data_IF_748594237205
#
_entry.id   IF_748594237205
#
_cell.length_a   1.000
_cell.length_b   1.000
_cell.length_c   1.000
_cell.angle_alpha   90.00
_cell.angle_beta   90.00
_cell.angle_gamma   90.00
#
_symmetry.space_group_name_H-M   'P 1'
#
loop_
_entity.id
_entity.type
_entity.pdbx_description
1 polymer ?
#
# COMPACT_ATOMS: atom_id res chain seq x y z
N UNK A 1 4.29 -3.86 -32.59
CA UNK A 1 3.33 -3.62 -32.17
C UNK A 1 2.41 -4.78 -31.56
N UNK A 2 1.94 -4.29 -30.45
CA UNK A 2 1.47 -5.46 -29.36
C UNK A 2 0.19 -5.23 -29.26
N UNK A 3 -0.93 -5.87 -29.43
CA UNK A 3 -2.27 -5.60 -28.87
C UNK A 3 -2.10 -5.91 -27.20
N UNK A 4 -2.71 -4.79 -26.53
CA UNK A 4 -2.95 -4.63 -24.69
C UNK A 4 -4.54 -4.33 -25.05
N UNK A 5 -4.48 -5.84 -23.83
CA UNK A 5 -5.72 -6.04 -23.49
C UNK A 5 -5.30 -5.23 -22.00
N UNK A 6 -6.74 -3.81 -21.55
CA UNK A 6 -6.75 -3.12 -20.75
C UNK A 6 -7.43 -3.61 -20.19
N UNK A 7 -7.08 -3.08 -18.56
CA UNK A 7 -8.46 -3.12 -17.82
C UNK A 7 -8.64 -2.01 -16.52
N UNK A 8 -10.22 -1.66 -16.90
CA UNK A 8 -10.12 -0.36 -15.36
C UNK A 8 -10.74 -1.09 -14.10
N UNK A 9 -9.81 -0.53 -13.64
CA UNK A 9 -10.46 -0.87 -11.90
C UNK A 9 -11.24 0.65 -11.35
N UNK A 10 -12.23 0.77 -10.66
CA UNK A 10 -12.86 1.90 -10.13
C UNK A 10 -13.18 1.63 -8.31
N UNK A 11 -12.49 2.11 -7.71
CA UNK A 11 -12.61 1.79 -6.24
C UNK A 11 -13.56 3.14 -5.95
N UNK A 12 -14.48 2.51 -5.10
CA UNK A 12 -15.48 4.13 -4.60
C UNK A 12 -15.64 3.82 -3.10
N UNK A 13 -15.17 5.20 -2.46
CA UNK A 13 -15.63 4.75 -0.92
C UNK A 13 -17.03 5.35 -0.93
N UNK A 14 -17.57 4.64 -0.01
CA UNK A 14 -18.64 5.26 0.22
C UNK A 14 -19.47 4.82 2.10
N UNK A 15 -19.77 5.87 2.22
CA UNK A 15 -20.62 5.71 3.55
C UNK A 15 -21.68 4.94 3.62
N UNK A 16 -21.46 3.60 4.47
CA UNK A 16 -22.77 2.56 4.61
C UNK A 16 -22.52 2.04 5.64
N UNK A 17 -23.59 1.02 6.08
CA UNK A 17 -24.07 0.24 7.46
C UNK A 17 -23.65 -1.20 6.87
N UNK A 18 -23.28 -1.68 5.63
CA UNK A 18 -22.91 -2.93 5.31
C UNK A 18 -22.75 -3.30 3.70
N UNK A 19 -22.04 -4.00 3.58
CA UNK A 19 -21.76 -4.90 2.13
C UNK A 19 -23.04 -4.39 1.12
N UNK A 20 -24.13 -4.84 1.34
CA UNK A 20 -25.22 -4.57 0.59
C UNK A 20 -25.45 -3.07 0.46
N UNK A 21 -25.37 -2.10 1.06
CA UNK A 21 -25.63 -0.70 1.12
C UNK A 21 -24.74 0.08 0.45
N UNK A 22 -23.62 -0.60 0.53
CA UNK A 22 -22.28 -0.85 -0.67
C UNK A 22 -22.21 -0.81 -1.54
N UNK A 23 -23.00 -1.94 -2.24
CA UNK A 23 -23.31 -1.69 -3.19
C UNK A 23 -24.47 -1.21 -4.02
N UNK A 24 -25.51 -1.42 -3.49
CA UNK A 24 -26.72 -0.55 -4.37
C UNK A 24 -26.27 0.80 -3.94
N UNK A 25 -25.37 1.96 -3.06
CA UNK A 25 -25.08 2.55 -3.70
C UNK A 25 -24.28 2.66 -4.47
N UNK A 26 -23.57 2.11 -5.42
CA UNK A 26 -22.76 1.86 -6.69
C UNK A 26 -23.46 1.46 -7.63
N UNK A 27 -24.84 1.45 -7.61
CA UNK A 27 -25.57 0.16 -8.53
C UNK A 27 -25.55 1.18 -10.01
N UNK A 28 -25.98 2.57 -9.70
CA UNK A 28 -26.14 3.16 -10.65
C UNK A 28 -25.12 3.58 -11.67
N UNK A 29 -23.63 3.78 -10.89
CA UNK A 29 -22.00 3.81 -11.34
C UNK A 29 -21.41 2.38 -12.39
N UNK A 30 -22.12 1.40 -12.19
CA UNK A 30 -22.00 0.03 -12.12
C UNK A 30 -22.42 -0.03 -13.76
N UNK A 31 -24.01 0.31 -13.82
CA UNK A 31 -24.96 0.18 -14.64
C UNK A 31 -24.56 1.21 -15.40
N UNK A 32 -23.98 2.55 -15.65
CA UNK A 32 -23.74 3.45 -16.62
C UNK A 32 -22.46 3.23 -17.15
N UNK A 33 -21.48 2.85 -16.51
CA UNK A 33 -20.24 2.34 -17.24
C UNK A 33 -20.14 1.08 -17.13
N UNK A 34 -21.14 0.16 -17.48
CA UNK A 34 -21.08 -1.29 -17.88
C UNK A 34 -19.84 -1.87 -17.18
N UNK A 35 -19.68 -1.82 -16.18
CA UNK A 35 -19.11 -2.63 -15.33
C UNK A 35 -19.69 -3.42 -14.57
N UNK A 36 -18.84 -4.52 -13.66
CA UNK A 36 -19.17 -5.41 -13.04
C UNK A 36 -18.33 -5.58 -11.58
N UNK A 37 -18.95 -5.36 -10.25
CA UNK A 37 -18.59 -5.21 -9.17
C UNK A 37 -17.59 -6.95 -8.90
N UNK A 38 -16.43 -6.55 -8.71
CA UNK A 38 -15.70 -7.42 -8.21
C UNK A 38 -14.68 -7.69 -6.76
N UNK A 39 -14.89 -6.47 -6.20
CA UNK A 39 -14.91 -6.62 -5.04
C UNK A 39 -15.61 -5.65 -3.92
N UNK A 40 -15.87 -5.63 -2.67
CA UNK A 40 -16.43 -4.91 -1.97
C UNK A 40 -15.65 -4.93 -0.34
N UNK A 41 -15.40 -4.06 0.03
CA UNK A 41 -14.50 -4.30 1.64
C UNK A 41 -15.03 -3.14 2.95
N UNK A 42 -15.14 -3.84 3.87
CA UNK A 42 -15.26 -3.01 5.04
C UNK A 42 -13.46 -1.99 5.33
N UNK A 43 -13.96 -0.56 5.37
CA UNK A 43 -12.80 0.03 5.28
C UNK A 43 -12.94 1.11 6.75
N UNK A 44 -14.20 0.39 8.03
CA UNK A 44 -14.06 1.11 8.92
C UNK A 44 -13.17 1.39 10.34
N UNK A 45 -12.00 0.33 10.06
CA UNK A 45 -10.70 0.54 10.52
C UNK A 45 -10.38 1.79 10.64
N UNK A 46 -10.38 2.71 9.43
CA UNK A 46 -10.09 4.02 8.51
C UNK A 46 -10.96 5.02 9.20
N UNK A 47 -12.02 4.82 8.86
CA UNK A 47 -13.09 6.00 9.28
C UNK A 47 -14.74 4.70 9.40
N UNK A 48 -15.35 4.98 10.59
CA UNK A 48 -16.33 4.00 11.03
C UNK A 48 -17.74 4.37 10.01
N UNK A 49 -18.33 3.62 9.70
CA UNK A 49 -18.86 3.01 8.30
C UNK A 49 -18.63 3.90 6.97
N UNK A 50 -17.63 3.29 6.97
CA UNK A 50 -16.65 3.50 5.45
C UNK A 50 -16.54 1.76 4.56
N UNK A 51 -17.21 2.20 3.82
CA UNK A 51 -17.40 0.87 2.30
C UNK A 51 -16.51 1.09 1.13
N UNK A 52 -15.51 0.41 0.99
CA UNK A 52 -14.93 0.35 -0.66
C UNK A 52 -15.14 -0.83 -1.33
N UNK A 53 -16.25 -0.27 -2.73
CA UNK A 53 -16.68 -1.18 -3.99
C UNK A 53 -15.59 -0.84 -5.16
N UNK A 54 -15.22 -1.77 -5.43
CA UNK A 54 -14.36 -1.90 -6.78
C UNK A 54 -15.41 -2.64 -7.79
N UNK A 55 -15.39 -1.87 -8.74
CA UNK A 55 -15.98 -1.93 -10.12
C UNK A 55 -14.90 -2.86 -10.98
N UNK A 56 -14.80 -3.37 -11.77
CA UNK A 56 -13.94 -3.96 -12.94
C UNK A 56 -14.79 -3.66 -14.45
N UNK A 57 -13.84 -2.98 -15.38
CA UNK A 57 -14.38 -2.66 -16.62
C UNK A 57 -13.31 -3.32 -17.51
N UNK A 58 -13.78 -4.34 -18.75
CA UNK A 58 -13.08 -4.48 -20.01
C UNK A 58 -13.00 -3.53 -20.87
N UNK A 59 -11.68 -3.26 -21.32
CA UNK A 59 -11.18 -1.96 -22.52
C UNK A 59 -11.15 -2.98 -23.51
N UNK A 60 -11.60 -2.28 -24.65
CA UNK A 60 -11.29 -2.85 -26.01
C UNK A 60 -9.56 -3.19 -26.14
N UNK A 61 -8.88 -3.33 -27.10
CA UNK A 61 -7.97 -3.85 -27.39
C UNK A 61 -7.31 -2.93 -27.72
N UNK A 62 -6.30 -2.36 -27.56
CA UNK A 62 -5.45 -1.00 -28.19
C UNK A 62 -4.31 -1.46 -29.07
N UNK A 63 -4.22 -1.02 -30.27
CA UNK A 63 -2.62 -1.07 -30.92
C UNK A 63 -1.73 0.29 -30.44
N UNK A 64 -0.87 -0.01 -29.22
CA UNK A 64 0.06 0.81 -28.56
C UNK A 64 1.74 0.50 -29.24
N UNK A 65 2.39 1.21 -28.54
CA UNK A 65 3.85 2.09 -29.19
C UNK A 65 4.59 2.46 -28.05
N UNK A 66 3.77 2.39 -27.03
CA UNK A 66 4.23 3.18 -25.42
C UNK A 66 2.84 2.76 -24.05
N UNK A 67 3.17 2.09 -23.44
CA UNK A 67 2.01 1.42 -22.81
C UNK A 67 1.97 2.12 -21.46
N UNK A 68 2.81 3.24 -20.99
CA UNK A 68 2.55 4.79 -20.35
C UNK A 68 1.42 5.73 -20.55
N UNK A 69 1.79 5.67 -21.81
CA UNK A 69 1.01 6.79 -22.62
C UNK A 69 -1.07 5.99 -23.22
N UNK A 70 -0.54 4.90 -23.08
CA UNK A 70 -1.97 4.06 -23.06
C UNK A 70 -2.88 4.17 -22.08
N UNK A 71 -2.27 3.52 -20.89
CA UNK A 71 -2.57 3.68 -19.41
C UNK A 71 -3.34 5.61 -19.20
N UNK A 72 -2.14 5.85 -19.37
CA UNK A 72 -2.79 7.41 -19.20
C UNK A 72 -3.76 8.13 -19.97
N UNK A 73 -3.89 7.63 -21.13
CA UNK A 73 -4.94 8.02 -21.82
C UNK A 73 -6.81 6.96 -21.69
N UNK A 74 -6.32 5.98 -21.22
CA UNK A 74 -7.57 5.51 -20.45
C UNK A 74 -8.08 6.13 -19.38
N UNK A 75 -7.31 6.13 -18.76
CA UNK A 75 -7.98 6.97 -17.28
C UNK A 75 -8.37 8.12 -17.49
N UNK A 76 -7.88 8.78 -18.34
CA UNK A 76 -8.31 10.19 -19.18
C UNK A 76 -9.29 10.34 -19.57
N UNK A 77 -9.57 9.70 -20.61
CA UNK A 77 -11.10 9.30 -21.34
C UNK A 77 -12.30 8.79 -20.67
N UNK A 78 -11.99 8.18 -19.67
CA UNK A 78 -12.82 7.40 -18.55
C UNK A 78 -13.27 8.46 -18.14
N UNK A 79 -12.31 9.19 -17.31
CA UNK A 79 -13.13 9.96 -16.24
C UNK A 79 -13.68 11.52 -17.09
N UNK A 80 -13.33 11.47 -18.22
CA UNK A 80 -13.90 12.91 -18.96
C UNK A 80 -15.62 12.49 -19.11
N UNK A 81 -15.24 10.97 -20.18
CA UNK A 81 -16.74 10.46 -20.23
C UNK A 81 -17.76 10.40 -18.79
N UNK A 82 -17.04 10.13 -17.76
CA UNK A 82 -17.91 10.04 -16.24
C UNK A 82 -18.02 11.29 -15.71
N UNK A 83 -17.27 12.13 -16.26
CA UNK A 83 -17.35 13.50 -15.38
C UNK A 83 -17.27 14.36 -16.46
N UNK A 84 -17.65 15.04 -17.46
CA UNK A 84 -17.21 15.97 -18.92
C UNK A 84 -17.05 17.25 -18.41
N UNK A 85 -17.50 17.50 -17.06
CA UNK A 85 -17.38 18.94 -16.24
C UNK A 85 -15.63 18.88 -15.56
N UNK A 86 -15.57 17.67 -14.93
CA UNK A 86 -14.29 17.69 -14.28
C UNK A 86 -13.36 18.73 -14.66
N UNK A 87 -12.22 19.16 -14.05
CA UNK A 87 -10.89 19.91 -14.19
C UNK A 87 -10.24 18.01 -14.63
N UNK A 88 -9.14 18.36 -15.97
CA UNK A 88 -8.40 17.45 -16.17
C UNK A 88 -7.84 16.65 -15.15
N UNK A 89 -7.54 15.90 -15.47
CA UNK A 89 -7.17 14.53 -14.26
C UNK A 89 -5.70 14.62 -14.11
N UNK A 90 -4.96 14.87 -12.92
CA UNK A 90 -3.69 14.60 -12.89
C UNK A 90 -3.41 12.68 -12.61
N UNK A 91 -2.96 12.40 -13.74
CA UNK A 91 -3.08 11.24 -13.66
C UNK A 91 -1.65 10.86 -13.57
N UNK A 92 -1.08 10.04 -12.38
CA UNK A 92 0.02 9.11 -12.16
C UNK A 92 0.04 7.80 -13.05
N UNK A 93 1.19 7.52 -13.97
CA UNK A 93 1.75 6.98 -14.56
C UNK A 93 2.63 5.69 -14.13
N UNK A 94 3.28 4.32 -13.78
CA UNK A 94 3.60 3.66 -13.30
C UNK A 94 3.45 2.41 -14.02
N UNK A 95 4.10 2.10 -15.09
CA UNK A 95 3.42 1.08 -15.74
C UNK A 95 3.78 -0.48 -14.73
N UNK A 96 2.83 -1.31 -14.16
CA UNK A 96 1.64 -2.06 -15.43
C UNK A 96 0.52 -1.20 -14.93
N UNK A 97 0.90 0.36 -14.30
CA UNK A 97 -0.45 0.89 -13.88
C UNK A 97 -0.55 2.27 -14.10
N UNK A 98 -1.83 2.85 -14.26
CA UNK A 98 -1.80 4.40 -14.60
C UNK A 98 -3.23 4.78 -13.66
N UNK A 99 -2.96 5.97 -12.83
CA UNK A 99 -4.06 6.12 -12.05
C UNK A 99 -4.75 7.52 -11.44
N UNK A 100 -5.85 7.90 -11.38
CA UNK A 100 -6.29 8.99 -10.75
C UNK A 100 -7.07 9.15 -9.36
N UNK A 101 -7.19 9.81 -8.53
CA UNK A 101 -8.35 9.88 -7.21
C UNK A 101 -9.10 11.74 -7.93
N UNK A 102 -10.22 10.87 -7.56
CA UNK A 102 -11.13 12.12 -7.74
C UNK A 102 -11.89 12.21 -5.93
N UNK A 103 -11.50 13.53 -5.60
CA UNK A 103 -12.03 13.54 -4.22
C UNK A 103 -12.57 14.63 -4.37
N UNK A 104 -13.31 15.35 -5.25
CA UNK A 104 -14.55 16.54 -4.88
C UNK A 104 -15.52 16.27 -4.78
N UNK A 105 -16.41 16.59 -3.46
CA UNK A 105 -17.60 16.29 -3.00
C UNK A 105 -18.78 16.26 -4.42
N UNK A 106 -18.46 17.65 -4.81
CA UNK A 106 -20.00 18.04 -5.59
C UNK A 106 -19.63 16.96 -6.97
N UNK A 107 -18.63 16.71 -7.33
CA UNK A 107 -18.59 15.87 -8.36
C UNK A 107 -18.86 14.67 -8.22
N UNK A 108 -18.74 13.61 -7.21
CA UNK A 108 -18.31 12.73 -6.67
C UNK A 108 -19.94 11.95 -5.95
N UNK A 109 -20.48 12.75 -5.49
CA UNK A 109 -21.62 12.69 -4.90
C UNK A 109 -23.27 12.66 -6.22
N UNK A 110 -22.84 13.16 -6.99
CA UNK A 110 -23.48 13.16 -8.14
C UNK A 110 -23.15 11.96 -9.12
N UNK A 111 -22.20 11.33 -8.81
CA UNK A 111 -21.53 10.16 -9.51
C UNK A 111 -22.55 8.79 -8.79
N UNK A 112 -22.04 8.90 -7.42
CA UNK A 112 -22.55 7.99 -6.53
C UNK A 112 -22.93 8.58 -5.05
N UNK A 113 -24.43 8.14 -4.44
CA UNK A 113 -24.77 8.81 -3.66
C UNK A 113 -23.87 8.70 -2.08
N UNK A 114 -23.74 9.24 -1.14
CA UNK A 114 -22.49 9.13 -0.17
C UNK A 114 -21.14 8.72 -0.74
N UNK A 115 -20.90 8.88 -1.86
CA UNK A 115 -19.05 8.75 -2.05
C UNK A 115 -18.26 9.70 -1.66
N UNK A 116 -17.14 9.42 -1.67
CA UNK A 116 -16.33 10.44 -0.77
C UNK A 116 -15.20 10.61 -1.40
N UNK A 117 -14.67 9.46 -2.32
CA UNK A 117 -13.79 9.47 -2.97
C UNK A 117 -13.72 8.41 -4.12
N UNK A 118 -13.09 8.63 -5.16
CA UNK A 118 -12.77 7.67 -6.24
C UNK A 118 -11.86 6.87 -7.29
N UNK A 119 -11.20 6.12 -6.48
CA UNK A 119 -10.03 6.30 -7.52
C UNK A 119 -10.44 5.18 -8.55
N UNK A 120 -9.71 5.57 -9.71
CA UNK A 120 -9.88 5.01 -11.35
C UNK A 120 -8.23 4.56 -11.39
N UNK A 121 -8.30 3.38 -11.90
CA UNK A 121 -7.11 2.45 -12.23
C UNK A 121 -7.00 2.09 -13.78
N UNK A 122 -5.95 1.87 -14.40
CA UNK A 122 -6.02 1.22 -15.84
C UNK A 122 -4.78 0.86 -15.65
N UNK A 123 -5.13 -0.70 -16.11
CA UNK A 123 -3.80 -2.18 -15.61
C UNK A 123 -3.29 -2.57 -16.73
N UNK A 124 -2.67 -2.89 -17.50
CA UNK A 124 -2.38 -3.94 -18.23
C UNK A 124 -2.18 -5.27 -18.26
N UNK A 125 -1.96 -6.04 -18.70
CA UNK A 125 -2.80 -7.52 -18.62
C UNK A 125 -1.13 -7.95 -18.28
N UNK A 126 -0.06 -7.32 -18.27
CA UNK A 126 1.35 -8.26 -18.15
C UNK A 126 1.58 -7.74 -16.59
N UNK A 127 0.43 -7.43 -15.58
CA UNK A 127 0.51 -7.67 -14.58
C UNK A 127 -0.46 -8.54 -14.27
N UNK A 128 -0.02 -10.30 -13.06
CA UNK A 128 -1.32 -10.34 -12.74
C UNK A 128 -2.04 -10.11 -11.71
N UNK A 129 -3.42 -9.32 -12.13
CA UNK A 129 -4.15 -9.23 -11.56
C UNK A 129 -4.89 -10.58 -10.58
N UNK A 130 -4.37 -10.94 -9.66
CA UNK A 130 -5.02 -12.13 -8.70
C UNK A 130 -5.76 -11.20 -7.86
N UNK A 131 -7.44 -11.13 -8.24
CA UNK A 131 -7.98 -10.05 -6.99
C UNK A 131 -7.64 -11.37 -5.67
N UNK A 132 -7.57 -10.16 -4.74
CA UNK A 132 -7.00 -11.20 -2.97
C UNK A 132 -8.23 -11.91 -2.68
N UNK A 133 -8.47 -13.90 -3.66
CA UNK A 133 -9.02 -14.46 -2.74
C UNK A 133 -8.75 -14.26 -0.73
N UNK A 134 -9.14 -13.39 -0.29
CA UNK A 134 -9.41 -13.41 1.20
C UNK A 134 -9.38 -15.26 1.45
N UNK A 135 -8.51 -16.15 1.54
CA UNK A 135 -7.87 -16.95 2.22
C UNK A 135 -8.22 -16.25 3.37
N UNK A 136 -8.66 -16.37 4.48
CA UNK A 136 -8.82 -16.65 5.96
C UNK A 136 -7.20 -16.95 6.50
N UNK A 137 -6.96 -16.05 6.73
CA UNK A 137 -5.02 -16.25 7.07
C UNK A 137 -4.89 -17.45 7.74
N UNK A 138 -4.82 -18.66 7.37
CA UNK A 138 -4.31 -19.80 7.83
C UNK A 138 -3.02 -19.78 8.35
N UNK A 139 -3.32 -19.55 9.58
CA UNK A 139 -1.96 -18.96 10.84
C UNK A 139 -0.93 -20.06 10.52
N UNK A 140 0.37 -19.80 9.98
CA UNK A 140 1.68 -20.10 9.32
C UNK A 140 1.76 -21.29 10.79
N UNK A 141 2.11 -22.20 10.30
CA UNK A 141 2.27 -23.53 11.51
C UNK A 141 3.53 -23.06 11.21
N UNK A 142 3.89 -22.40 12.57
CA UNK A 142 5.03 -21.27 12.58
C UNK A 142 6.35 -22.71 12.95
N UNK A 143 6.95 -22.28 11.36
CA UNK A 143 8.45 -22.59 11.05
C UNK A 143 9.46 -21.61 11.96
N UNK A 144 10.15 -22.12 13.18
CA UNK A 144 10.91 -20.87 13.86
C UNK A 144 11.73 -20.55 13.09
N UNK A 145 11.18 -19.43 12.49
CA UNK A 145 12.85 -18.43 11.52
C UNK A 145 13.62 -17.70 13.08
N UNK A 146 14.59 -18.35 13.32
CA UNK A 146 15.68 -17.70 13.71
C UNK A 146 16.16 -16.36 12.96
N UNK A 147 14.98 -15.01 13.90
CA UNK A 147 15.24 -13.47 13.37
C UNK A 147 16.10 -12.86 14.11
N UNK A 148 17.06 -12.39 12.69
CA UNK A 148 17.79 -11.55 13.18
C UNK A 148 18.07 -10.56 12.24
N UNK A 149 16.95 -9.31 12.52
CA UNK A 149 17.35 -7.88 12.01
C UNK A 149 15.52 -7.43 12.18
N UNK A 150 15.62 -6.44 13.19
CA UNK A 150 13.99 -5.63 12.67
C UNK A 150 14.15 -4.35 12.14
N UNK A 151 13.33 -4.42 11.20
CA UNK A 151 13.73 -3.02 10.09
C UNK A 151 12.68 -2.20 10.59
N UNK A 152 12.73 -0.68 10.51
CA UNK A 152 12.04 1.04 10.65
C UNK A 152 12.31 1.48 10.03
N UNK A 153 11.37 2.40 9.41
CA UNK A 153 11.02 3.01 8.36
C UNK A 153 10.83 4.54 9.12
N UNK A 154 11.18 6.14 9.22
CA UNK A 154 11.17 7.06 9.53
C UNK A 154 10.51 7.71 7.72
N UNK A 155 9.29 8.36 7.50
CA UNK A 155 8.68 9.36 6.46
C UNK A 155 8.61 10.81 6.85
N UNK A 156 9.15 11.56 6.41
CA UNK A 156 9.01 12.78 6.97
C UNK A 156 8.48 13.67 5.70
N UNK A 157 6.71 14.14 5.60
CA UNK A 157 6.05 14.53 4.76
C UNK A 157 5.59 16.01 4.95
N UNK A 158 5.90 17.02 3.82
CA UNK A 158 5.91 17.94 4.11
C UNK A 158 4.15 18.63 3.52
N UNK A 159 3.60 18.04 5.28
CA UNK A 159 1.72 18.18 4.59
C UNK A 159 0.97 18.94 5.91
N UNK A 160 -0.15 19.56 6.09
CA UNK A 160 -0.84 19.45 6.85
C UNK A 160 -1.05 18.70 8.17
N UNK A 161 -1.83 17.92 7.55
CA UNK A 161 -2.78 16.87 8.14
C UNK A 161 -2.41 15.59 8.23
N UNK A 162 -1.99 15.26 9.35
CA UNK A 162 -1.85 13.60 9.73
C UNK A 162 -1.91 12.55 8.68
N UNK A 163 -3.17 12.55 7.98
CA UNK A 163 -3.90 11.01 7.56
C UNK A 163 -2.99 11.47 5.79
N UNK A 164 -2.85 12.27 5.98
CA UNK A 164 -2.39 12.34 3.85
C UNK A 164 -0.62 11.92 4.44
N UNK A 165 0.00 12.18 5.41
CA UNK A 165 0.88 11.95 5.72
C UNK A 165 1.07 10.07 6.14
N UNK A 166 0.32 9.71 6.65
CA UNK A 166 0.29 8.06 7.04
C UNK A 166 0.06 7.33 5.77
N UNK A 167 -0.75 8.03 4.95
CA UNK A 167 -1.23 7.04 3.62
C UNK A 167 0.01 7.47 2.44
N UNK A 168 0.66 8.34 2.47
CA UNK A 168 2.10 7.95 1.59
C UNK A 168 3.49 7.21 2.35
N UNK A 169 3.24 7.27 3.78
CA UNK A 169 4.60 6.80 4.33
C UNK A 169 3.58 4.95 4.44
N UNK A 170 2.64 4.64 4.19
CA UNK A 170 2.10 3.33 4.05
C UNK A 170 2.09 2.93 2.73
N UNK A 171 1.78 3.78 1.56
CA UNK A 171 2.30 3.28 -0.08
C UNK A 171 3.84 3.25 -0.32
N UNK A 172 4.31 4.01 0.86
CA UNK A 172 6.33 3.55 0.60
C UNK A 172 6.48 2.35 0.93
N UNK A 173 5.99 2.09 2.39
CA UNK A 173 6.32 0.85 2.75
C UNK A 173 5.65 -0.18 2.66
N UNK A 174 4.59 -0.27 1.57
CA UNK A 174 4.10 -1.51 0.85
C UNK A 174 4.89 -1.73 -0.28
N UNK A 175 5.62 -0.96 -0.47
CA UNK A 175 6.85 -1.19 -1.78
C UNK A 175 8.29 -2.74 -0.94
N UNK A 176 8.36 -2.58 0.37
CA UNK A 176 9.10 -3.26 1.44
C UNK A 176 8.36 -4.01 1.83
N UNK A 177 7.10 -4.63 2.40
CA UNK A 177 6.72 -5.43 3.17
C UNK A 177 4.81 -4.83 3.15
N UNK A 178 4.13 -6.15 2.82
CA UNK A 178 2.69 -5.86 3.47
C UNK A 178 2.67 -5.85 4.65
N UNK A 179 3.59 -6.51 5.98
CA UNK A 179 2.88 -6.15 7.54
C UNK A 179 3.50 -4.86 7.89
N UNK A 180 3.54 -3.66 7.33
CA UNK A 180 4.08 -2.50 7.66
C UNK A 180 3.05 -2.25 8.83
N UNK A 181 3.91 -1.69 10.51
CA UNK A 181 2.66 -1.16 11.03
C UNK A 181 3.58 0.36 11.58
N UNK A 182 2.18 1.36 11.43
CA UNK A 182 2.44 2.59 11.88
C UNK A 182 2.99 2.51 13.65
N UNK A 183 3.74 2.85 13.68
CA UNK A 183 4.39 2.45 15.71
C UNK A 183 3.95 4.59 16.59
N UNK A 184 4.13 5.54 15.53
CA UNK A 184 4.25 6.89 15.96
C UNK A 184 3.89 7.67 14.63
N UNK A 185 3.03 8.89 15.13
CA UNK A 185 2.95 9.90 14.22
C UNK A 185 3.29 11.40 14.70
N UNK A 186 3.98 12.29 14.50
CA UNK A 186 4.46 13.26 15.17
C UNK A 186 4.04 14.19 14.11
N UNK A 187 3.14 15.25 14.43
CA UNK A 187 3.25 16.56 13.94
C UNK A 187 4.18 17.78 14.22
N UNK A 188 4.67 18.55 13.39
CA UNK A 188 5.52 19.28 13.61
C UNK A 188 5.91 20.29 12.93
N UNK A 189 6.11 21.37 13.11
CA UNK A 189 5.96 23.16 12.09
C UNK A 189 5.80 23.11 10.55
N UNK A 190 6.58 21.97 9.98
CA UNK A 190 7.23 21.96 8.90
C UNK A 190 6.40 20.46 7.91
N UNK A 191 6.19 19.90 8.55
CA UNK A 191 5.26 18.69 8.41
C UNK A 191 4.66 17.80 9.44
N UNK A 192 4.74 16.22 8.84
CA UNK A 192 4.21 15.32 9.80
C UNK A 192 5.59 14.31 9.52
N UNK A 193 5.70 13.82 10.60
CA UNK A 193 6.45 12.36 10.29
C UNK A 193 6.21 11.09 11.16
N UNK A 194 6.12 10.10 10.51
CA UNK A 194 5.42 8.68 10.13
C UNK A 194 6.78 7.70 10.86
N UNK A 195 6.65 7.30 11.46
CA UNK A 195 7.46 5.98 12.03
C UNK A 195 6.49 4.46 11.77
N UNK A 196 7.14 4.11 11.30
CA UNK A 196 6.53 2.46 10.50
C UNK A 196 7.64 1.66 10.57
N UNK A 197 7.33 0.15 11.55
CA UNK A 197 8.00 -1.09 11.68
C UNK A 197 7.71 -2.01 10.68
N UNK A 198 8.59 -2.21 9.71
CA UNK A 198 8.68 -3.08 8.76
C UNK A 198 9.06 -4.63 8.99
N UNK A 199 8.54 -4.80 10.12
CA UNK A 199 8.99 -6.02 10.58
C UNK A 199 10.13 -6.66 10.68
N UNK A 200 10.33 -8.27 10.62
CA UNK A 200 11.55 -8.94 11.42
C UNK A 200 11.97 -9.57 9.81
N UNK A 201 13.18 -9.49 9.43
CA UNK A 201 14.43 -9.67 8.71
C UNK A 201 15.04 -10.88 8.86
N UNK A 202 15.14 -12.05 7.97
CA UNK A 202 16.18 -12.93 8.20
C UNK A 202 17.36 -12.18 7.53
N UNK A 203 18.02 -11.67 6.70
CA UNK A 203 19.09 -11.02 6.57
C UNK A 203 19.72 -9.80 7.87
N UNK A 204 21.25 -9.94 7.78
CA UNK A 204 21.72 -9.09 8.58
C UNK A 204 21.26 -7.34 8.57
N UNK A 205 21.89 -6.75 9.16
CA UNK A 205 20.92 -4.97 9.61
C UNK A 205 21.20 -4.85 8.18
N UNK A 206 23.01 -4.34 7.97
CA UNK A 206 23.17 -4.10 5.98
C UNK A 206 22.51 -4.34 4.80
N UNK A 207 22.19 -5.87 4.60
CA UNK A 207 21.70 -6.45 3.89
C UNK A 207 20.32 -5.72 3.90
N UNK A 208 19.47 -5.68 4.93
CA UNK A 208 18.28 -5.22 5.21
C UNK A 208 18.09 -4.07 4.36
N UNK A 209 18.77 -3.18 4.98
CA UNK A 209 18.68 -1.74 5.06
C UNK A 209 18.77 -1.12 3.49
N UNK A 210 19.85 -2.10 2.42
CA UNK A 210 20.11 -2.40 1.02
C UNK A 210 18.92 -2.68 0.17
N UNK A 211 18.09 -3.39 0.81
CA UNK A 211 17.03 -4.32 -0.20
C UNK A 211 16.30 -3.24 -0.35
N UNK A 212 15.94 -2.52 0.96
CA UNK A 212 14.52 -2.03 1.58
C UNK A 212 14.92 -0.48 0.88
N UNK A 213 16.11 0.10 0.57
CA UNK A 213 16.52 1.23 -0.18
C UNK A 213 16.31 1.07 -1.55
N UNK A 214 16.82 -0.21 -2.31
CA UNK A 214 16.60 -0.72 -3.69
C UNK A 214 14.81 -0.49 -3.61
N UNK A 215 13.76 -1.01 -2.80
CA UNK A 215 12.67 -1.39 -2.78
C UNK A 215 11.91 0.35 -2.78
N UNK A 216 12.18 0.73 -2.10
CA UNK A 216 11.89 2.20 -2.00
C UNK A 216 12.18 3.42 -2.97
N UNK A 217 12.67 3.22 -4.46
CA UNK A 217 13.18 3.36 -5.88
C UNK A 217 13.59 4.84 -5.77
N UNK A 218 14.17 5.15 -4.42
CA UNK A 218 15.08 6.74 -4.17
C UNK A 218 16.30 6.75 -4.85
N UNK A 219 16.89 7.72 -5.63
CA UNK A 219 18.10 7.52 -6.13
C UNK A 219 18.78 8.36 -4.67
N UNK A 220 20.12 8.74 -4.70
CA UNK A 220 21.11 9.12 -4.12
C UNK A 220 20.76 9.27 -2.33
N UNK A 221 20.78 8.08 -1.63
CA UNK A 221 20.80 7.44 -0.25
C UNK A 221 22.40 7.66 0.05
N UNK A 222 22.12 8.60 1.35
CA UNK A 222 23.10 8.93 2.47
C UNK A 222 24.56 7.58 1.92
N UNK A 223 25.55 7.75 2.69
CA UNK A 223 26.43 6.56 2.91
C UNK A 223 25.69 5.87 4.26
N UNK A 224 25.99 4.99 4.68
CA UNK A 224 25.43 3.89 5.16
C UNK A 224 26.51 3.88 6.16
N UNK A 225 25.34 4.45 7.67
CA UNK A 225 26.19 4.35 8.72
C UNK A 225 26.08 3.24 9.89
N UNK A 226 26.54 2.96 9.88
CA UNK A 226 27.11 1.60 10.97
C UNK A 226 27.32 2.39 12.51
N UNK A 227 26.60 2.12 13.72
CA UNK A 227 26.65 2.64 14.68
C UNK A 227 27.54 1.17 15.38
N UNK A 228 28.06 1.57 17.06
CA UNK A 228 29.34 0.29 17.26
C UNK A 228 28.57 -0.22 17.85
N UNK A 229 26.80 -0.20 18.63
CA UNK A 229 25.75 -1.12 19.14
C UNK A 229 24.91 -2.22 17.75
N UNK A 230 25.31 -2.19 17.06
CA UNK A 230 25.25 -2.84 15.28
C UNK A 230 24.16 -2.13 14.86
N UNK A 231 23.20 -1.39 15.02
CA UNK A 231 22.61 -0.77 14.05
C UNK A 231 23.37 -0.22 12.94
N UNK A 232 22.06 0.04 12.25
CA UNK A 232 22.57 0.70 10.82
C UNK A 232 21.76 1.31 10.98
N UNK A 233 22.05 2.73 9.73
CA UNK A 233 20.82 3.65 9.25
C UNK A 233 21.46 4.01 8.10
N UNK A 234 20.68 4.29 6.93
CA UNK A 234 20.56 5.10 5.73
C UNK A 234 19.47 6.19 5.62
N UNK A 235 19.32 7.01 5.23
CA UNK A 235 18.74 8.58 4.85
C UNK A 235 18.98 9.06 3.60
N UNK A 236 17.65 8.84 3.15
CA UNK A 236 17.26 9.76 1.70
C UNK A 236 16.70 11.44 2.08
N UNK A 237 17.31 12.21 1.44
CA UNK A 237 16.79 13.59 1.75
C UNK A 237 16.54 14.22 -0.02
N UNK A 238 15.17 14.78 -0.04
CA UNK A 238 14.64 16.07 -0.91
C UNK A 238 15.39 17.06 -0.96
N UNK A 239 16.62 17.08 -1.43
CA UNK A 239 17.07 18.26 -1.55
C UNK A 239 16.44 19.94 -2.07
N UNK A 240 15.75 19.49 -2.89
CA UNK A 240 14.47 20.38 -3.87
C UNK A 240 13.61 21.07 -2.79
N UNK A 241 13.73 20.44 -1.33
CA UNK A 241 12.78 20.98 0.13
C UNK A 241 11.52 20.88 -0.62
N UNK A 242 11.13 20.34 -1.15
CA UNK A 242 9.19 20.69 -1.80
C UNK A 242 8.26 21.14 -0.78
N UNK A 243 7.50 22.15 -1.56
CA UNK A 243 6.76 22.25 0.60
C UNK A 243 5.60 21.54 0.10
N UNK A 244 5.43 20.37 -0.55
CA UNK A 244 4.52 19.50 -0.16
C UNK A 244 5.33 18.26 -0.59
N UNK A 245 4.50 16.76 0.15
CA UNK A 245 4.82 15.28 -0.26
C UNK A 245 6.51 15.07 0.44
N UNK A 246 6.77 13.92 0.32
CA UNK A 246 7.93 13.73 0.69
C UNK A 246 9.47 13.98 0.87
N UNK A 247 9.58 14.31 2.20
CA UNK A 247 10.68 15.66 2.18
C UNK A 247 11.95 14.50 2.56
N UNK A 248 11.73 13.81 3.70
CA UNK A 248 12.97 13.08 3.97
C UNK A 248 12.61 11.27 4.31
N UNK A 249 13.59 10.13 4.50
CA UNK A 249 13.19 9.10 4.40
C UNK A 249 14.50 8.72 5.28
N UNK A 250 14.58 7.87 6.05
CA UNK A 250 15.29 7.06 7.16
C UNK A 250 15.16 5.60 7.04
N UNK A 251 15.89 4.76 6.93
CA UNK A 251 15.82 3.41 7.05
C UNK A 251 16.69 3.31 7.86
N UNK A 252 16.35 1.99 9.32
CA UNK A 252 16.83 2.11 10.53
C UNK A 252 17.17 0.24 11.05
N UNK A 253 17.98 -0.27 10.88
CA UNK A 253 17.95 -2.36 11.19
C UNK A 253 18.74 -1.91 12.06
N UNK A 254 18.27 -3.08 13.29
CA UNK A 254 18.83 -3.49 14.03
C UNK A 254 18.46 -5.14 14.45
N UNK A 255 19.97 -5.66 15.35
CA UNK A 255 19.54 -7.50 15.77
C UNK A 255 18.78 -7.04 16.65
N UNK A 256 17.89 -7.84 16.64
CA UNK A 256 16.90 -8.29 17.62
C UNK A 256 17.70 -9.47 18.40
N UNK A 257 18.01 -9.57 20.05
CA UNK A 257 18.71 -10.91 20.35
C UNK A 257 17.48 -11.58 20.76
N UNK A 258 17.49 -12.89 19.97
CA UNK A 258 16.47 -13.76 20.84
C UNK A 258 16.50 -13.79 22.07
N UNK A 259 15.29 -13.96 22.94
CA UNK A 259 15.01 -13.89 23.87
C UNK A 259 14.88 -15.51 23.88
N UNK A 260 15.82 -15.88 24.55
CA UNK A 260 16.37 -17.03 24.70
C UNK A 260 14.97 -17.91 25.58
N UNK A 261 13.68 -18.84 24.94
CA UNK A 261 13.13 -19.12 26.17
C UNK A 261 13.76 -20.55 26.74
N UNK A 262 14.64 -20.36 27.41
CA UNK A 262 14.87 -21.65 28.14
C UNK A 262 13.94 -22.68 28.24
N UNK A 263 13.92 -24.02 27.95
CA UNK A 263 13.36 -24.82 27.86
C UNK A 263 12.88 -25.47 29.42
N UNK A 264 11.76 -24.75 29.79
CA UNK A 264 11.08 -25.47 30.99
C UNK A 264 10.57 -26.79 30.99
N UNK A 265 12.20 -27.66 31.96
CA UNK A 265 12.02 -28.57 32.06
C UNK A 265 10.86 -29.38 32.90
N UNK A 266 10.08 -29.53 31.96
CA UNK A 266 8.46 -30.60 32.94
C UNK A 266 8.11 -31.76 31.67
N UNK A 267 9.79 -32.66 31.91
CA UNK A 267 9.13 -34.09 31.59
C UNK A 267 10.19 -34.65 32.37
N UNK A 268 9.69 -35.44 33.55
CA UNK A 268 10.29 -36.68 34.41
C UNK A 268 10.75 -37.52 34.08
N UNK A 269 12.02 -37.89 33.92
CA UNK A 269 12.63 -38.86 33.05
C UNK A 269 11.53 -40.34 33.83
N UNK A 270 10.97 -40.83 32.43
CA UNK A 270 10.67 -42.03 32.72
C UNK A 270 11.53 -43.33 32.96
N UNK A 271 12.19 -43.49 34.20
CA UNK A 271 12.73 -44.34 34.58
C UNK A 271 12.16 -45.69 34.47
N UNK A 272 12.93 -46.80 33.61
CA UNK A 272 12.45 -47.87 33.58
C UNK A 272 13.27 -48.77 34.82
N UNK A 273 12.60 -49.72 35.29
CA UNK A 273 13.15 -50.68 35.83
C UNK A 273 14.06 -51.46 35.50
N UNK A 274 15.17 -51.98 36.08
CA UNK A 274 15.68 -53.40 35.39
C UNK A 274 15.03 -54.81 35.19
N UNK A 275 15.22 -55.23 34.27
CA UNK A 275 14.42 -56.35 34.11
C UNK A 275 15.33 -57.41 35.06
N UNK A 276 14.69 -58.57 36.03
CA UNK A 276 15.02 -59.67 36.54
C UNK A 276 15.28 -60.54 35.61
#
# INVERSE_FOLDING_TARGET
>A
MVEQDLRLLISVVVSAEDERQAHDACRDLVDRIGGRVVEAADCSDEEPGCWSVTIGKDLPAVQVHNDAAALARSVRTFVRELAPDSPLPRVCCEPPTAWTVLDDPELIGKLVAGAERLLVEAWSEQAPFQPASYEEPKAPEPTPAEHTTRLRLRVDVAVQHPAGAQWQARALASRVTEEAAITEVTQGGDGVSVHLDLGRWPQPPQQAVTDAAEALGRPEWSPMELRPDGTVSQRWLDLLRPTSGITSLELVADRVETEVAWPTEDEPPVWREPGS
#
